data_IF_750891988759
#
_entry.id   IF_750891988759
#
_cell.length_a   1.000
_cell.length_b   1.000
_cell.length_c   1.000
_cell.angle_alpha   90.00
_cell.angle_beta   90.00
_cell.angle_gamma   90.00
#
_symmetry.space_group_name_H-M   'P 1'
#
loop_
_entity.id
_entity.type
_entity.pdbx_description
1 polymer ?
#
# COMPACT_ATOMS: atom_id res chain seq x y z
N UNK A 1 29.42 16.67 -11.23
CA UNK A 1 28.28 15.03 -11.15
C UNK A 1 27.30 15.75 -11.86
N UNK A 2 26.44 14.67 -12.68
CA UNK A 2 25.52 15.06 -13.76
C UNK A 2 24.50 15.24 -13.25
N UNK A 3 23.21 15.79 -14.10
CA UNK A 3 21.76 16.31 -13.55
C UNK A 3 21.16 15.09 -12.66
N UNK A 4 20.83 15.63 -11.16
CA UNK A 4 19.69 15.37 -10.52
C UNK A 4 18.90 15.73 -11.14
N UNK A 5 18.03 15.06 -12.26
CA UNK A 5 16.63 15.86 -13.02
C UNK A 5 15.43 15.35 -12.27
N UNK A 6 14.58 16.58 -12.39
CA UNK A 6 13.24 16.50 -11.42
C UNK A 6 12.76 15.12 -11.59
N UNK A 7 12.15 14.22 -10.54
CA UNK A 7 11.08 13.34 -10.58
C UNK A 7 9.68 13.54 -11.38
N UNK A 8 9.48 12.94 -12.55
CA UNK A 8 8.37 13.15 -13.32
C UNK A 8 7.54 12.59 -12.29
N UNK A 9 6.44 13.51 -11.45
CA UNK A 9 5.36 13.44 -10.42
C UNK A 9 4.63 11.77 -11.14
N UNK A 10 3.92 12.37 -12.32
CA UNK A 10 2.87 11.28 -13.43
C UNK A 10 3.71 9.72 -13.27
N UNK A 11 4.97 10.00 -13.51
CA UNK A 11 5.32 8.59 -13.61
C UNK A 11 5.84 7.91 -11.90
N UNK A 12 5.94 8.77 -11.17
CA UNK A 12 6.40 7.69 -9.76
C UNK A 12 5.22 7.70 -8.98
N UNK A 13 3.89 9.00 -9.43
CA UNK A 13 2.59 8.39 -8.60
C UNK A 13 1.63 7.03 -9.10
N UNK A 14 2.02 6.86 -10.75
CA UNK A 14 1.85 5.39 -11.07
C UNK A 14 2.63 3.91 -10.44
N UNK A 15 4.02 4.21 -10.15
CA UNK A 15 4.57 2.99 -9.90
C UNK A 15 4.08 3.05 -8.19
N UNK A 16 3.85 4.14 -7.39
CA UNK A 16 3.47 4.21 -5.92
C UNK A 16 2.42 3.98 -5.61
N UNK A 17 1.49 3.80 -7.13
CA UNK A 17 -0.36 3.83 -6.99
C UNK A 17 -0.38 2.03 -6.83
N UNK A 18 0.83 1.51 -7.90
CA UNK A 18 0.87 -0.10 -8.28
C UNK A 18 1.41 -0.63 -6.80
N UNK A 19 2.51 -0.26 -6.85
CA UNK A 19 3.14 -1.13 -5.25
C UNK A 19 2.15 -0.71 -4.33
N UNK A 20 1.42 -0.41 -3.92
CA UNK A 20 0.23 -0.16 -2.81
C UNK A 20 -0.47 -0.77 -3.02
N UNK A 21 -1.23 -0.90 -4.41
CA UNK A 21 -2.31 -1.82 -4.59
C UNK A 21 -1.90 -3.20 -4.77
N UNK A 22 -0.78 -3.80 -5.45
CA UNK A 22 -0.24 -5.37 -4.67
C UNK A 22 -0.45 -5.11 -3.54
N UNK A 23 0.34 -4.13 -2.56
CA UNK A 23 -0.10 -4.91 -0.89
C UNK A 23 -1.45 -4.63 -1.00
N UNK A 24 -2.09 -3.92 -0.81
CA UNK A 24 -3.91 -4.34 -0.80
C UNK A 24 -4.40 -5.28 -1.41
N UNK A 25 -3.86 -6.16 -2.50
CA UNK A 25 -4.34 -7.16 -3.33
C UNK A 25 -3.79 -8.14 -2.05
N UNK A 26 -2.68 -8.43 -1.44
CA UNK A 26 -2.08 -9.70 -0.44
C UNK A 26 -2.82 -9.01 0.72
N UNK A 27 -2.76 -7.74 1.25
CA UNK A 27 -3.92 -7.69 2.72
C UNK A 27 -5.72 -8.63 2.07
N UNK A 28 -5.76 -7.69 0.96
CA UNK A 28 -7.23 -8.67 1.06
C UNK A 28 -7.40 -9.99 0.82
N UNK A 29 -6.34 -10.56 0.55
CA UNK A 29 -6.67 -12.05 0.11
C UNK A 29 -5.99 -12.44 1.67
N UNK A 30 -5.24 -12.17 2.65
CA UNK A 30 -5.16 -12.23 3.49
C UNK A 30 -6.60 -12.33 4.39
N UNK A 31 -7.16 -11.48 4.76
CA UNK A 31 -8.29 -11.21 5.32
C UNK A 31 -9.14 -11.66 4.70
N UNK A 32 -9.26 -12.02 3.25
CA UNK A 32 -10.47 -12.73 2.66
C UNK A 32 -10.57 -14.60 3.04
N UNK A 33 -9.11 -14.94 3.23
CA UNK A 33 -8.84 -16.02 3.47
C UNK A 33 -8.93 -16.66 5.11
N UNK A 34 -8.69 -15.69 6.41
CA UNK A 34 -8.83 -15.65 7.64
C UNK A 34 -10.08 -15.32 8.00
N UNK A 35 -10.45 -14.49 7.61
CA UNK A 35 -12.48 -13.88 7.94
C UNK A 35 -13.05 -15.38 7.25
N UNK A 36 -13.00 -15.82 6.04
CA UNK A 36 -13.66 -16.96 5.75
C UNK A 36 -13.23 -18.37 6.82
N UNK A 37 -12.27 -18.56 7.00
CA UNK A 37 -11.82 -19.40 7.97
C UNK A 37 -12.51 -19.56 9.13
N UNK A 38 -12.45 -18.48 10.03
CA UNK A 38 -12.90 -17.83 11.42
C UNK A 38 -14.50 -18.02 10.89
N UNK A 39 -14.89 -17.84 9.90
CA UNK A 39 -16.74 -17.75 9.53
C UNK A 39 -17.17 -19.25 9.85
N UNK A 40 -16.13 -19.96 9.11
CA UNK A 40 -16.21 -21.25 8.89
C UNK A 40 -16.15 -22.13 10.53
N UNK A 41 -15.58 -21.70 11.25
CA UNK A 41 -15.13 -22.55 12.45
C UNK A 41 -16.33 -21.84 13.26
N UNK A 42 -17.06 -21.12 13.35
CA UNK A 42 -17.80 -20.37 13.90
C UNK A 42 -19.41 -21.39 13.59
N UNK A 43 -19.44 -21.49 12.25
CA UNK A 43 -20.43 -22.44 11.82
C UNK A 43 -20.53 -23.46 12.10
N UNK A 44 -19.15 -24.07 12.40
CA UNK A 44 -19.45 -25.43 12.52
C UNK A 44 -19.37 -25.68 14.70
N UNK A 45 -19.58 -24.19 14.96
CA UNK A 45 -19.39 -24.25 16.30
C UNK A 45 -17.99 -24.60 17.03
N UNK A 46 -17.22 -24.80 16.62
CA UNK A 46 -15.75 -25.03 17.00
C UNK A 46 -15.29 -23.70 17.63
N UNK A 47 -15.54 -22.79 17.39
CA UNK A 47 -15.00 -21.11 18.00
C UNK A 47 -16.16 -20.57 18.04
N UNK A 48 -16.56 -19.68 19.23
CA UNK A 48 -17.82 -19.12 19.65
C UNK A 48 -16.90 -17.49 19.54
N UNK A 49 -17.75 -16.71 18.82
CA UNK A 49 -17.43 -15.74 18.21
C UNK A 49 -18.32 -14.75 18.79
N UNK A 50 -17.65 -12.99 18.46
CA UNK A 50 -19.31 -12.11 19.07
C UNK A 50 -19.33 -11.38 17.99
N UNK A 51 -18.40 -11.32 17.33
CA UNK A 51 -18.13 -10.49 15.95
C UNK A 51 -18.72 -10.91 14.54
N UNK A 52 -18.92 -12.44 14.93
CA UNK A 52 -19.85 -13.22 13.28
C UNK A 52 -20.79 -14.00 13.89
N UNK A 53 -21.47 -14.58 13.19
CA UNK A 53 -22.70 -15.79 13.72
C UNK A 53 -22.27 -16.41 12.57
N UNK A 54 -20.82 -16.90 12.19
CA UNK A 54 -20.43 -17.79 11.02
C UNK A 54 -20.40 -17.06 9.43
N UNK A 55 -20.64 -18.16 9.00
CA UNK A 55 -21.22 -18.30 7.59
C UNK A 55 -22.17 -17.37 6.86
N UNK A 56 -22.03 -15.90 6.82
CA UNK A 56 -22.77 -14.84 7.20
C UNK A 56 -22.38 -13.66 6.33
N UNK A 57 -22.78 -12.35 7.01
CA UNK A 57 -22.26 -10.93 6.34
C UNK A 57 -20.60 -10.69 5.96
N UNK A 58 -19.97 -11.35 7.33
CA UNK A 58 -18.37 -11.00 7.79
C UNK A 58 -17.71 -11.81 6.48
N UNK A 59 -18.73 -12.98 5.94
CA UNK A 59 -17.88 -13.61 5.07
C UNK A 59 -17.83 -13.02 3.13
N UNK A 60 -18.99 -12.31 2.89
CA UNK A 60 -19.22 -11.48 2.13
C UNK A 60 -18.25 -10.18 2.20
N UNK A 61 -18.07 -9.43 3.39
CA UNK A 61 -17.26 -8.76 3.39
C UNK A 61 -15.72 -8.79 3.38
N UNK A 62 -15.29 -10.37 3.97
CA UNK A 62 -14.07 -10.87 3.91
C UNK A 62 -13.51 -11.44 2.03
N UNK A 63 -14.46 -11.62 1.29
CA UNK A 63 -14.13 -11.40 0.06
C UNK A 63 -14.34 -10.27 -0.93
N UNK A 64 -15.12 -9.38 -0.72
CA UNK A 64 -15.25 -7.97 -0.86
C UNK A 64 -14.16 -6.93 -0.82
N UNK A 65 -13.05 -7.65 0.03
CA UNK A 65 -11.84 -7.06 0.47
C UNK A 65 -11.16 -7.42 -0.48
N UNK A 66 -11.13 -8.64 -1.49
CA UNK A 66 -10.39 -8.83 -2.31
C UNK A 66 -9.81 -7.87 -3.25
N UNK A 67 -11.16 -7.30 -3.75
CA UNK A 67 -11.68 -6.09 -4.26
C UNK A 67 -10.89 -5.00 -3.81
N UNK A 68 -12.12 -4.71 -2.40
CA UNK A 68 -12.03 -2.96 -2.05
C UNK A 68 -10.45 -2.87 -2.07
N UNK A 69 -9.97 -3.86 -1.13
CA UNK A 69 -8.39 -3.10 -0.47
C UNK A 69 -7.36 -2.85 -1.90
N UNK A 70 -7.13 -3.75 -2.77
CA UNK A 70 -6.48 -3.14 -3.94
C UNK A 70 -6.53 -1.94 -4.48
N UNK A 71 -8.22 -1.46 -4.54
CA UNK A 71 -8.43 -0.08 -4.71
C UNK A 71 -8.11 0.98 -4.13
N UNK A 72 -8.78 0.96 -2.79
CA UNK A 72 -8.32 1.89 -1.64
C UNK A 72 -7.10 1.76 -1.35
N UNK A 73 -6.11 1.13 -1.97
CA UNK A 73 -4.44 0.74 -1.71
C UNK A 73 -3.50 1.52 -2.87
N UNK A 74 -4.78 1.31 -4.67
CA UNK A 74 -3.97 2.08 -5.46
C UNK A 74 -4.34 3.23 -5.73
N UNK A 75 -5.46 3.75 -4.70
CA UNK A 75 -5.45 5.98 -4.56
C UNK A 75 -4.91 5.89 -3.67
N UNK A 76 -4.53 5.04 -2.80
CA UNK A 76 -3.80 5.94 -1.43
C UNK A 76 -2.52 5.83 -1.94
N UNK A 77 -1.86 4.93 -2.85
CA UNK A 77 -0.50 5.21 -3.23
C UNK A 77 -0.43 6.23 -4.06
N UNK A 78 -1.48 6.44 -5.21
CA UNK A 78 -1.35 7.56 -6.14
C UNK A 78 -1.38 9.04 -4.94
N UNK A 79 -2.38 9.07 -3.97
CA UNK A 79 -1.99 10.16 -3.58
C UNK A 79 -0.66 10.47 -2.69
N UNK A 80 -0.06 9.11 -2.13
CA UNK A 80 1.05 9.35 -1.21
C UNK A 80 2.36 9.35 -2.77
N UNK A 81 2.06 8.96 -3.50
CA UNK A 81 3.63 9.25 -4.25
C UNK A 81 3.14 10.30 -4.95
N UNK A 82 2.11 10.60 -5.66
CA UNK A 82 2.21 12.29 -5.57
C UNK A 82 2.58 12.92 -4.64
N UNK A 83 2.10 13.36 -3.06
CA UNK A 83 2.86 13.86 -1.75
C UNK A 83 4.26 13.81 -2.16
N UNK A 84 5.30 13.02 -2.15
CA UNK A 84 6.36 12.01 -2.43
C UNK A 84 6.86 12.80 -3.42
N UNK A 85 6.41 12.92 -4.35
CA UNK A 85 7.16 13.46 -5.50
C UNK A 85 7.20 15.22 -5.82
N UNK A 86 6.46 15.39 -5.25
CA UNK A 86 5.92 16.93 -5.33
C UNK A 86 7.05 17.26 -3.99
N UNK A 87 7.15 16.73 -2.57
CA UNK A 87 8.33 17.20 -2.01
C UNK A 87 9.74 17.03 -2.10
N UNK A 88 9.99 15.82 -2.85
CA UNK A 88 11.26 15.71 -3.33
C UNK A 88 11.78 16.89 -4.38
N UNK A 89 11.01 16.94 -5.29
CA UNK A 89 10.96 18.14 -6.59
C UNK A 89 11.10 19.26 -5.87
N UNK A 90 10.33 19.96 -4.24
CA UNK A 90 10.71 20.73 -4.19
C UNK A 90 12.13 20.99 -3.13
N UNK A 91 12.32 19.81 -2.56
CA UNK A 91 13.78 20.01 -1.58
C UNK A 91 15.02 19.04 -2.56
N UNK A 92 14.81 19.19 -3.59
CA UNK A 92 16.16 18.50 -4.46
C UNK A 92 16.73 19.81 -4.84
N UNK A 93 16.66 21.19 -5.02
CA UNK A 93 17.42 22.13 -4.60
C UNK A 93 18.16 22.14 -3.83
N UNK A 94 17.53 21.96 -2.07
CA UNK A 94 17.91 22.52 -1.06
C UNK A 94 19.44 21.04 -0.92
N UNK A 95 19.04 20.10 -1.52
CA UNK A 95 20.36 18.69 -1.28
C UNK A 95 21.47 18.76 -2.33
N UNK A 96 20.69 19.35 -3.25
CA UNK A 96 22.22 19.99 -4.53
C UNK A 96 23.17 21.20 -3.97
N UNK A 97 22.98 21.96 -2.97
CA UNK A 97 23.87 22.29 -2.35
C UNK A 97 24.90 21.84 -1.06
N UNK A 98 24.20 21.18 -0.51
CA UNK A 98 25.07 19.78 0.29
C UNK A 98 26.20 19.37 -0.74
N UNK A 99 27.48 20.06 -1.32
CA UNK A 99 27.94 19.43 -1.72
C UNK A 99 29.23 18.47 -0.82
N UNK A 100 28.40 17.17 -0.61
CA UNK A 100 29.27 15.90 0.27
C UNK A 100 30.28 15.63 -1.00
N UNK A 101 31.57 16.67 -0.34
CA UNK A 101 32.43 16.42 -0.98
C UNK A 101 32.96 15.27 -0.06
N UNK A 102 33.15 14.15 -0.33
CA UNK A 102 33.82 13.39 0.23
C UNK A 102 35.33 12.80 -0.43
N UNK A 103 36.23 13.75 -0.05
CA UNK A 103 37.70 13.45 -0.91
C UNK A 103 37.81 11.95 -0.14
N UNK A 104 38.18 11.38 -1.55
CA UNK A 104 38.72 9.99 -1.25
C UNK A 104 40.06 10.38 -1.65
N UNK A 105 40.88 10.68 -0.37
CA UNK A 105 41.98 10.66 -0.34
C UNK A 105 42.75 9.07 -1.18
N UNK A 106 43.55 9.17 -2.15
CA UNK A 106 44.45 7.85 -2.92
C UNK A 106 44.62 6.75 -2.16
#
# INVERSE_FOLDING_TARGET
MKRSGNIRVLAFEKFQSLIVAILGAICGLIYSVGGFMVDLLVSLNLVESVETSGLSYGTVLAFGALLVMPVIGAFAGFLFGLAEALVFNLFSGWIKDVDLNFSQKK
#
